data_IF_779922998614
#
_entry.id   IF_779922998614
#
_cell.length_a   1.000
_cell.length_b   1.000
_cell.length_c   1.000
_cell.angle_alpha   90.00
_cell.angle_beta   90.00
_cell.angle_gamma   90.00
#
_symmetry.space_group_name_H-M   'P 1'
#
loop_
_entity.id
_entity.type
_entity.pdbx_description
1 polymer ?
#
# COMPACT_ATOMS: atom_id res chain seq x y z
N UNK A 1 -29.30 50.08 45.17
CA UNK A 1 -30.03 49.12 44.56
C UNK A 1 -28.97 48.83 43.42
N UNK A 2 -29.00 47.26 42.86
CA UNK A 2 -28.18 47.06 42.21
C UNK A 2 -28.29 45.62 42.89
N UNK A 3 -28.65 44.71 41.28
CA UNK A 3 -29.05 43.05 41.67
C UNK A 3 -28.22 42.14 41.32
N UNK A 4 -27.83 41.29 41.75
CA UNK A 4 -27.13 39.91 41.86
C UNK A 4 -27.90 39.19 40.11
N UNK A 5 -27.57 38.09 39.72
CA UNK A 5 -28.03 37.38 38.60
C UNK A 5 -28.00 36.13 39.65
N UNK A 6 -29.08 35.34 38.76
CA UNK A 6 -29.01 34.02 39.72
C UNK A 6 -28.19 32.93 38.86
N UNK A 7 -27.81 32.24 39.42
CA UNK A 7 -27.49 30.77 38.38
C UNK A 7 -28.72 29.78 37.88
N UNK A 8 -28.41 29.25 37.18
CA UNK A 8 -29.42 28.43 36.65
C UNK A 8 -28.68 27.07 36.50
N UNK A 9 -29.03 25.64 37.33
CA UNK A 9 -28.84 24.60 37.08
C UNK A 9 -30.05 24.10 35.67
N UNK A 10 -29.48 23.44 34.84
CA UNK A 10 -29.69 22.72 33.81
C UNK A 10 -29.36 21.42 33.37
N UNK A 11 -29.65 19.88 33.17
CA UNK A 11 -29.17 19.42 32.19
C UNK A 11 -28.35 18.19 32.53
N UNK A 12 -28.89 17.23 33.36
CA UNK A 12 -28.46 16.29 33.49
C UNK A 12 -28.19 15.21 32.07
N UNK A 13 -26.80 15.04 31.31
CA UNK A 13 -27.33 14.55 30.03
C UNK A 13 -26.84 13.21 30.23
N UNK A 14 -27.22 12.00 30.03
CA UNK A 14 -26.95 10.85 29.89
C UNK A 14 -26.50 10.31 29.01
N UNK A 15 -25.37 9.71 28.96
CA UNK A 15 -24.97 9.02 27.97
C UNK A 15 -26.23 7.88 27.00
N UNK A 16 -26.07 7.79 25.99
CA UNK A 16 -26.93 6.41 25.13
C UNK A 16 -25.85 5.04 25.24
N UNK A 17 -27.03 4.31 25.77
CA UNK A 17 -26.41 2.60 25.28
C UNK A 17 -25.75 2.20 24.70
N UNK A 18 -24.70 1.56 24.14
CA UNK A 18 -24.10 1.13 22.89
C UNK A 18 -25.44 0.08 21.99
N UNK A 19 -26.22 0.20 21.73
CA UNK A 19 -27.11 -0.62 20.02
C UNK A 19 -26.03 -1.92 20.37
N UNK A 20 -26.56 -3.29 20.48
CA UNK A 20 -25.97 -4.40 20.06
C UNK A 20 -26.09 -4.69 18.49
N UNK A 21 -25.07 -4.24 17.80
CA UNK A 21 -25.61 -4.77 16.15
C UNK A 21 -25.09 -6.84 16.36
N UNK A 22 -25.58 -7.48 15.23
CA UNK A 22 -25.85 -8.62 15.26
C UNK A 22 -24.42 -9.17 14.86
N UNK A 23 -24.40 -10.44 15.02
CA UNK A 23 -23.63 -11.68 14.37
C UNK A 23 -24.26 -11.92 12.95
N UNK A 24 -24.10 -11.33 11.65
CA UNK A 24 -24.23 -11.83 10.30
C UNK A 24 -23.46 -11.64 9.54
N UNK A 25 -22.41 -11.64 9.75
CA UNK A 25 -21.11 -11.30 8.75
C UNK A 25 -20.30 -11.92 8.23
N UNK A 26 -20.36 -13.14 8.23
CA UNK A 26 -19.20 -14.33 8.36
C UNK A 26 -19.71 -16.24 7.14
N UNK A 27 -19.54 -15.32 5.70
CA UNK A 27 -19.79 -16.28 4.80
C UNK A 27 -19.55 -16.21 3.47
N UNK A 28 -18.83 -14.87 3.33
CA UNK A 28 -18.97 -14.31 1.83
C UNK A 28 -17.40 -14.24 1.43
N UNK A 29 -16.47 -14.62 2.19
CA UNK A 29 -14.87 -14.91 1.70
C UNK A 29 -14.23 -15.64 1.67
N UNK A 30 -15.08 -17.08 1.06
CA UNK A 30 -14.72 -18.35 0.39
C UNK A 30 -14.41 -19.02 -0.74
N UNK A 31 -15.48 -18.19 -1.74
CA UNK A 31 -15.09 -18.94 -3.38
C UNK A 31 -13.94 -17.75 -4.11
N UNK A 32 -13.13 -17.56 -3.80
CA UNK A 32 -12.09 -16.99 -4.50
C UNK A 32 -10.49 -17.64 -4.24
N UNK A 33 -10.16 -18.61 -4.69
CA UNK A 33 -8.43 -18.91 -4.85
C UNK A 33 -8.44 -20.39 -5.51
N UNK A 34 -8.74 -20.62 -6.79
CA UNK A 34 -8.43 -21.32 -7.23
C UNK A 34 -8.29 -21.51 -8.87
N UNK A 35 -7.16 -21.36 -9.59
CA UNK A 35 -6.23 -22.18 -9.32
C UNK A 35 -4.67 -21.38 -10.50
N UNK A 36 -4.22 -20.58 -10.05
CA UNK A 36 -2.85 -20.43 -10.64
C UNK A 36 -1.40 -20.97 -9.91
N UNK A 37 -1.14 -21.98 -10.57
CA UNK A 37 0.41 -22.35 -11.28
C UNK A 37 0.82 -23.60 -11.65
N UNK A 38 0.96 -23.68 -12.91
CA UNK A 38 1.27 -24.91 -14.04
C UNK A 38 2.61 -24.76 -14.68
N UNK A 39 3.78 -24.86 -14.21
CA UNK A 39 5.15 -24.74 -15.06
C UNK A 39 6.17 -25.75 -15.10
N UNK A 40 5.80 -26.74 -15.94
CA UNK A 40 7.00 -27.54 -15.79
C UNK A 40 7.64 -28.03 -17.35
N UNK A 41 8.66 -27.85 -17.74
CA UNK A 41 9.52 -28.95 -18.74
C UNK A 41 8.58 -29.22 -20.31
N UNK A 42 9.14 -28.08 -21.30
CA UNK A 42 9.15 -29.35 -22.48
C UNK A 42 10.38 -30.11 -22.84
N UNK A 43 10.21 -31.56 -23.86
CA UNK A 43 11.23 -31.90 -23.83
C UNK A 43 10.49 -32.72 -25.51
N UNK A 44 10.87 -32.54 -26.58
CA UNK A 44 10.34 -33.61 -27.60
C UNK A 44 11.61 -34.20 -28.14
N UNK A 45 11.38 -35.68 -28.70
CA UNK A 45 12.01 -35.41 -30.12
C UNK A 45 10.99 -35.87 -31.40
N UNK A 46 11.10 -37.02 -32.02
CA UNK A 46 10.59 -36.67 -33.41
C UNK A 46 10.62 -37.83 -34.25
N UNK A 47 10.19 -37.88 -35.40
CA UNK A 47 10.21 -38.38 -36.80
C UNK A 47 10.10 -40.20 -36.53
N UNK A 48 9.27 -40.43 -38.04
CA UNK A 48 8.97 -41.84 -38.36
C UNK A 48 8.84 -43.45 -37.43
N UNK A 49 8.04 -44.04 -38.07
CA UNK A 49 7.60 -44.51 -39.77
C UNK A 49 6.53 -45.27 -39.60
N UNK A 50 5.65 -46.18 -40.90
CA UNK A 50 5.50 -45.54 -42.16
C UNK A 50 4.97 -46.14 -43.22
N UNK A 51 3.26 -45.62 -43.70
CA UNK A 51 2.39 -46.91 -44.77
C UNK A 51 1.72 -48.30 -44.29
N UNK A 52 0.73 -48.39 -44.37
CA UNK A 52 0.01 -48.39 -45.79
C UNK A 52 -1.29 -49.54 -45.15
N UNK A 53 -2.08 -49.56 -46.27
CA UNK A 53 -2.60 -49.53 -47.00
C UNK A 53 -4.50 -49.65 -47.31
N UNK A 54 -5.01 -48.84 -48.36
CA UNK A 54 -6.14 -49.24 -49.36
C UNK A 54 -7.85 -49.67 -48.33
N UNK A 55 -9.15 -49.45 -48.66
CA UNK A 55 -9.24 -49.36 -50.12
C UNK A 55 -11.08 -48.35 -49.34
N UNK A 56 -12.19 -48.17 -50.28
CA UNK A 56 -12.21 -47.42 -51.51
C UNK A 56 -13.64 -47.34 -51.75
N UNK A 57 -13.58 -46.17 -52.89
CA UNK A 57 -15.19 -45.87 -53.61
C UNK A 57 -16.62 -45.09 -52.55
N UNK A 58 -17.02 -44.68 -53.12
CA UNK A 58 -17.69 -44.04 -54.41
C UNK A 58 -17.53 -42.67 -54.77
N UNK A 59 -18.62 -42.53 -55.96
CA UNK A 59 -18.47 -41.38 -56.38
C UNK A 59 -20.18 -40.50 -56.02
N UNK A 60 -20.16 -38.96 -56.07
CA UNK A 60 -20.98 -38.64 -56.92
C UNK A 60 -20.79 -36.72 -57.44
N UNK A 61 -20.68 -36.16 -58.46
CA UNK A 61 -20.26 -35.27 -58.61
C UNK A 61 -21.61 -34.16 -58.83
N UNK A 62 -21.99 -32.77 -57.95
CA UNK A 62 -23.37 -32.06 -59.01
C UNK A 62 -22.43 -30.68 -58.55
N UNK A 63 -22.85 -29.59 -59.38
CA UNK A 63 -22.77 -28.32 -59.29
C UNK A 63 -23.62 -27.48 -60.33
N UNK A 64 -23.35 -25.82 -59.95
CA UNK A 64 -23.78 -25.11 -59.15
C UNK A 64 -25.26 -24.66 -59.12
N UNK A 65 -25.99 -23.58 -57.94
CA UNK A 65 -27.08 -23.29 -58.23
C UNK A 65 -27.78 -21.75 -56.94
N UNK A 66 -27.53 -20.51 -57.02
CA UNK A 66 -27.95 -19.75 -56.17
C UNK A 66 -29.52 -19.88 -55.61
N UNK A 67 -29.42 -19.30 -54.25
CA UNK A 67 -30.77 -18.74 -54.02
C UNK A 67 -30.63 -18.07 -52.69
N UNK A 68 -30.97 -17.20 -52.38
CA UNK A 68 -30.97 -16.53 -50.73
C UNK A 68 -32.03 -17.22 -49.49
N UNK A 69 -31.82 -17.51 -48.38
CA UNK A 69 -32.54 -17.12 -47.71
C UNK A 69 -31.99 -17.25 -46.40
N UNK A 70 -31.70 -16.36 -45.34
CA UNK A 70 -31.10 -15.61 -44.33
C UNK A 70 -32.70 -16.06 -43.33
N UNK A 71 -33.34 -17.16 -43.17
CA UNK A 71 -34.52 -17.34 -42.36
C UNK A 71 -33.82 -17.65 -40.88
N UNK A 72 -33.75 -16.18 -40.26
CA UNK A 72 -33.09 -16.30 -39.00
C UNK A 72 -34.13 -16.94 -37.63
N UNK A 73 -33.96 -18.23 -37.58
CA UNK A 73 -34.85 -19.15 -36.43
C UNK A 73 -34.55 -18.38 -35.03
N UNK A 74 -35.29 -18.30 -33.89
CA UNK A 74 -34.92 -17.52 -33.06
C UNK A 74 -34.32 -18.90 -32.25
N UNK A 75 -34.21 -18.34 -30.23
CA UNK A 75 -33.76 -19.66 -29.71
C UNK A 75 -34.87 -20.43 -29.38
N UNK A 76 -36.14 -19.80 -29.12
CA UNK A 76 -37.39 -20.43 -29.12
C UNK A 76 -37.58 -21.34 -29.99
N UNK A 77 -37.45 -21.20 -31.11
CA UNK A 77 -37.99 -22.07 -32.04
C UNK A 77 -36.70 -23.33 -32.41
N UNK A 78 -35.59 -22.76 -32.02
CA UNK A 78 -34.75 -24.17 -31.90
C UNK A 78 -34.70 -24.91 -30.76
N UNK A 79 -34.72 -24.24 -29.65
CA UNK A 79 -35.60 -25.03 -28.23
C UNK A 79 -36.66 -25.77 -28.69
N UNK A 80 -38.07 -25.08 -29.19
CA UNK A 80 -39.04 -26.10 -29.22
C UNK A 80 -38.81 -27.41 -30.08
N UNK A 81 -37.90 -27.03 -31.19
CA UNK A 81 -37.58 -28.53 -32.21
C UNK A 81 -37.03 -29.56 -31.81
N UNK A 82 -36.27 -28.99 -30.60
CA UNK A 82 -35.14 -29.64 -29.66
C UNK A 82 -35.96 -30.43 -28.69
N UNK A 83 -36.91 -29.64 -28.09
CA UNK A 83 -37.69 -30.62 -26.92
C UNK A 83 -38.37 -31.42 -27.58
N UNK A 84 -39.53 -30.98 -28.51
CA UNK A 84 -40.18 -32.16 -29.40
C UNK A 84 -39.50 -33.65 -29.75
N UNK A 85 -38.34 -33.27 -30.52
CA UNK A 85 -37.53 -34.77 -30.56
C UNK A 85 -37.10 -35.37 -29.46
N UNK A 86 -36.71 -34.52 -28.33
CA UNK A 86 -36.58 -35.36 -26.89
C UNK A 86 -37.77 -36.14 -26.75
N UNK A 87 -38.82 -35.84 -26.31
CA UNK A 87 -39.76 -36.19 -26.23
C UNK A 87 -39.96 -37.47 -26.81
N UNK A 88 -40.07 -36.94 -28.19
CA UNK A 88 -40.26 -38.46 -29.31
C UNK A 88 -39.20 -39.64 -28.90
N UNK A 89 -38.20 -39.16 -29.31
CA UNK A 89 -36.90 -40.39 -28.83
C UNK A 89 -37.26 -41.20 -27.00
N UNK A 90 -37.62 -40.05 -26.28
CA UNK A 90 -38.18 -40.87 -25.14
C UNK A 90 -39.18 -41.75 -24.77
N UNK A 91 -40.32 -41.66 -26.15
CA UNK A 91 -41.59 -42.20 -26.55
C UNK A 91 -41.07 -43.56 -26.87
N UNK A 92 -40.16 -43.64 -28.10
CA UNK A 92 -39.54 -44.33 -29.08
C UNK A 92 -38.51 -45.33 -27.37
N UNK A 93 -37.93 -45.00 -26.85
CA UNK A 93 -37.52 -45.58 -25.25
C UNK A 93 -38.64 -46.55 -24.77
N UNK A 94 -39.65 -45.92 -24.42
CA UNK A 94 -40.86 -46.40 -23.30
C UNK A 94 -41.53 -47.78 -24.22
N UNK A 95 -41.50 -47.71 -26.08
CA UNK A 95 -42.27 -48.92 -26.56
C UNK A 95 -41.52 -49.73 -26.93
N UNK A 96 -40.12 -49.14 -27.24
CA UNK A 96 -39.00 -50.45 -27.01
C UNK A 96 -38.82 -51.32 -26.11
N UNK A 97 -38.54 -50.76 -24.70
CA UNK A 97 -39.01 -51.63 -23.43
C UNK A 97 -40.07 -52.17 -23.31
N UNK A 98 -41.06 -51.30 -23.94
CA UNK A 98 -42.43 -52.52 -23.56
C UNK A 98 -42.54 -53.82 -24.57
N UNK A 99 -42.00 -53.99 -25.91
CA UNK A 99 -41.96 -54.64 -26.41
C UNK A 99 -41.21 -55.80 -26.12
N UNK A 100 -39.61 -55.14 -25.93
CA UNK A 100 -38.31 -55.86 -24.79
C UNK A 100 -39.10 -56.70 -23.84
N UNK A 101 -39.90 -56.19 -22.83
CA UNK A 101 -40.55 -56.91 -21.71
C UNK A 101 -41.55 -58.41 -22.48
N UNK A 102 -42.20 -57.84 -23.06
CA UNK A 102 -42.90 -58.70 -23.79
C UNK A 102 -42.45 -59.84 -24.63
N UNK A 103 -41.25 -60.08 -24.90
CA UNK A 103 -40.42 -60.54 -25.35
C UNK A 103 -39.84 -61.75 -24.74
N UNK A 104 -39.10 -60.65 -23.36
CA UNK A 104 -39.11 -61.72 -22.23
C UNK A 104 -39.53 -62.31 -21.52
N UNK A 105 -40.81 -62.05 -21.14
CA UNK A 105 -42.01 -62.51 -20.71
C UNK A 105 -42.54 -63.86 -21.65
N UNK A 106 -42.34 -63.84 -22.84
CA UNK A 106 -42.87 -65.07 -23.32
C UNK A 106 -41.77 -66.27 -23.84
N UNK A 107 -40.35 -65.99 -23.98
CA UNK A 107 -39.08 -66.57 -23.76
C UNK A 107 -39.36 -67.14 -22.39
N UNK A 108 -39.27 -66.39 -21.60
CA UNK A 108 -38.99 -66.36 -20.08
C UNK A 108 -40.07 -68.07 -20.03
N UNK A 109 -41.70 -67.29 -20.36
CA UNK A 109 -42.91 -68.67 -19.85
C UNK A 109 -42.62 -69.70 -21.24
N UNK A 110 -42.11 -70.01 -22.48
CA UNK A 110 -41.53 -71.36 -22.71
C UNK A 110 -40.53 -71.69 -21.74
N UNK A 111 -39.40 -71.16 -21.61
CA UNK A 111 -38.18 -71.73 -20.83
C UNK A 111 -38.29 -72.73 -19.44
N UNK A 112 -39.65 -71.68 -19.08
CA UNK A 112 -39.95 -72.12 -17.68
C UNK A 112 -40.56 -73.48 -18.17
N UNK A 113 -41.69 -73.71 -18.77
CA UNK A 113 -42.50 -75.41 -19.00
C UNK A 113 -41.98 -76.25 -19.36
N UNK A 114 -40.15 -76.17 -20.20
CA UNK A 114 -39.52 -77.40 -20.37
C UNK A 114 -38.23 -77.77 -19.25
N UNK A 115 -38.09 -76.80 -19.24
CA UNK A 115 -36.51 -76.99 -18.08
C UNK A 115 -36.85 -77.82 -16.95
N UNK A 116 -38.29 -76.74 -16.48
CA UNK A 116 -38.10 -77.18 -14.75
C UNK A 116 -38.25 -77.78 -14.23
N UNK A 117 -38.81 -78.89 -15.05
CA UNK A 117 -39.07 -80.04 -14.26
C UNK A 117 -38.09 -81.11 -14.04
N UNK A 118 -36.99 -81.21 -15.31
CA UNK A 118 -36.05 -81.97 -15.20
C UNK A 118 -34.67 -80.93 -14.03
N UNK A 119 -34.57 -79.64 -14.04
CA UNK A 119 -33.81 -78.64 -13.32
C UNK A 119 -34.26 -79.06 -11.90
N UNK A 120 -36.04 -79.24 -11.73
CA UNK A 120 -36.32 -79.57 -10.26
C UNK A 120 -35.52 -80.91 -9.41
N UNK A 121 -35.67 -81.53 -10.16
CA UNK A 121 -35.06 -83.00 -9.72
C UNK A 121 -34.01 -83.13 -9.39
N UNK A 122 -32.82 -82.37 -10.33
CA UNK A 122 -31.54 -81.86 -10.26
C UNK A 122 -30.81 -81.52 -9.16
N UNK A 123 -32.04 -80.49 -8.79
CA UNK A 123 -31.99 -78.96 -8.05
C UNK A 123 -32.54 -80.33 -6.60
N UNK A 124 -33.25 -80.95 -6.54
CA UNK A 124 -33.09 -81.73 -4.99
C UNK A 124 -32.05 -82.72 -4.99
N UNK A 125 -31.98 -83.41 -6.11
CA UNK A 125 -30.23 -83.99 -5.44
C UNK A 125 -29.47 -83.32 -5.30
N UNK A 126 -29.03 -82.39 -6.06
CA UNK A 126 -28.27 -81.36 -5.29
C UNK A 126 -28.59 -80.59 -3.93
N UNK A 127 -29.74 -80.81 -3.73
CA UNK A 127 -29.73 -80.13 -2.67
C UNK A 127 -29.83 -80.89 -1.54
N UNK A 128 -30.04 -82.40 -1.66
CA UNK A 128 -29.97 -83.46 -1.08
C UNK A 128 -28.17 -84.20 -0.76
N UNK A 129 -27.87 -84.05 -1.72
CA UNK A 129 -26.01 -84.01 -1.62
C UNK A 129 -25.34 -83.20 -1.16
N UNK A 130 -25.89 -81.79 -1.13
CA UNK A 130 -25.87 -80.52 -0.43
C UNK A 130 -25.62 -80.51 0.73
N UNK A 131 -27.22 -81.09 1.13
CA UNK A 131 -27.30 -80.79 2.70
C UNK A 131 -26.30 -82.71 3.60
N UNK A 132 -26.73 -83.44 2.43
CA UNK A 132 -25.34 -84.58 2.99
C UNK A 132 -23.85 -84.54 3.30
N UNK A 133 -23.61 -83.67 2.01
CA UNK A 133 -21.58 -83.26 2.28
C UNK A 133 -21.90 -82.31 3.46
N UNK A 134 -22.42 -81.30 3.33
CA UNK A 134 -22.88 -80.09 4.35
C UNK A 134 -23.51 -80.90 6.00
N UNK A 135 -22.42 -81.51 6.24
CA UNK A 135 -22.69 -81.52 7.45
C UNK A 135 -22.48 -80.71 8.43
N UNK A 136 -23.58 -80.17 9.32
CA UNK A 136 -23.91 -78.70 9.76
C UNK A 136 -22.52 -78.22 10.21
N UNK A 137 -21.44 -78.94 11.06
CA UNK A 137 -20.20 -78.17 11.08
C UNK A 137 -19.72 -77.51 10.17
N UNK A 138 -19.54 -77.66 8.57
CA UNK A 138 -19.01 -76.76 7.73
C UNK A 138 -19.51 -76.09 7.39
N UNK A 139 -20.78 -75.34 7.44
CA UNK A 139 -21.71 -73.80 7.22
C UNK A 139 -21.68 -73.17 8.41
N UNK A 140 -21.46 -73.60 9.56
CA UNK A 140 -21.94 -73.09 10.94
C UNK A 140 -20.31 -72.59 11.36
N UNK A 141 -19.26 -73.23 10.91
CA UNK A 141 -17.70 -73.30 10.98
C UNK A 141 -17.84 -71.62 10.00
N UNK A 142 -17.76 -72.00 8.68
CA UNK A 142 -18.03 -70.76 7.78
C UNK A 142 -18.76 -69.62 8.46
N UNK A 143 -20.00 -69.81 8.87
CA UNK A 143 -20.81 -68.73 9.68
C UNK A 143 -19.61 -67.77 10.68
N UNK A 144 -19.40 -68.89 11.65
CA UNK A 144 -18.78 -68.34 12.58
C UNK A 144 -17.18 -67.58 11.97
N UNK A 145 -16.82 -68.04 11.17
CA UNK A 145 -15.48 -67.19 10.47
C UNK A 145 -15.81 -66.38 10.13
N UNK A 146 -17.05 -66.04 9.32
CA UNK A 146 -17.62 -64.49 8.44
C UNK A 146 -17.86 -63.61 9.78
N UNK A 147 -18.43 -64.50 10.94
CA UNK A 147 -18.92 -63.68 11.83
C UNK A 147 -17.87 -63.14 13.10
N UNK A 148 -17.02 -63.81 12.60
CA UNK A 148 -15.61 -63.30 13.17
C UNK A 148 -14.85 -62.16 12.84
N UNK A 149 -14.76 -62.23 11.61
CA UNK A 149 -14.38 -61.54 10.42
C UNK A 149 -15.23 -60.15 10.13
N UNK A 150 -16.30 -60.23 10.31
CA UNK A 150 -16.99 -59.06 10.28
C UNK A 150 -16.93 -58.24 11.58
N UNK A 151 -17.03 -59.05 12.79
CA UNK A 151 -16.67 -58.56 14.43
C UNK A 151 -15.31 -57.59 14.23
N UNK A 152 -14.45 -58.49 13.84
CA UNK A 152 -13.24 -57.62 13.98
C UNK A 152 -12.98 -56.53 13.21
N UNK A 153 -13.71 -56.40 11.38
CA UNK A 153 -13.55 -55.54 10.96
C UNK A 153 -14.75 -54.32 11.59
N UNK A 154 -15.51 -54.60 12.26
CA UNK A 154 -16.07 -53.54 12.97
C UNK A 154 -15.98 -53.22 14.03
N UNK A 155 -14.63 -54.01 14.80
CA UNK A 155 -13.67 -53.77 15.40
C UNK A 155 -12.71 -52.54 14.87
N UNK A 156 -11.68 -52.63 14.07
CA UNK A 156 -11.18 -52.23 13.22
C UNK A 156 -11.50 -50.69 13.07
N UNK A 157 -12.70 -50.63 12.25
CA UNK A 157 -13.49 -49.29 11.82
C UNK A 157 -14.07 -48.61 12.96
N UNK A 158 -14.74 -49.01 13.80
CA UNK A 158 -15.01 -48.37 15.21
C UNK A 158 -13.32 -47.34 15.70
N UNK A 159 -12.31 -48.11 15.87
CA UNK A 159 -10.87 -47.74 15.97
C UNK A 159 -10.45 -47.07 15.31
N UNK A 160 -10.64 -47.13 13.94
CA UNK A 160 -9.83 -46.01 13.05
C UNK A 160 -11.22 -44.74 12.80
N UNK A 161 -12.51 -44.64 13.11
CA UNK A 161 -13.33 -43.67 13.45
C UNK A 161 -12.96 -42.76 15.13
N UNK A 162 -12.61 -44.00 15.64
CA UNK A 162 -11.99 -43.07 17.08
C UNK A 162 -10.56 -41.87 16.58
N UNK A 163 -9.83 -42.95 16.03
CA UNK A 163 -8.32 -42.36 15.92
C UNK A 163 -8.30 -41.17 15.04
N UNK A 164 -9.35 -41.27 13.66
CA UNK A 164 -9.43 -40.14 12.98
C UNK A 164 -10.35 -38.98 13.82
N UNK A 165 -11.18 -39.48 14.41
CA UNK A 165 -11.96 -37.82 15.53
C UNK A 165 -10.76 -37.07 16.45
N UNK A 166 -9.62 -37.76 16.95
CA UNK A 166 -8.54 -37.57 17.30
C UNK A 166 -7.68 -36.74 16.49
N UNK A 167 -7.41 -37.42 15.47
CA UNK A 167 -6.53 -36.67 14.46
C UNK A 167 -6.88 -35.59 14.08
N UNK A 168 -8.30 -35.37 14.08
CA UNK A 168 -8.96 -34.14 13.48
C UNK A 168 -9.20 -33.00 14.39
N UNK A 169 -9.21 -33.44 15.85
CA UNK A 169 -9.02 -32.41 17.15
C UNK A 169 -7.62 -32.17 16.81
N UNK A 170 -6.62 -32.91 17.06
CA UNK A 170 -5.23 -32.16 16.89
C UNK A 170 -4.72 -31.40 15.68
N UNK A 171 -5.69 -31.72 14.33
CA UNK A 171 -5.39 -30.45 13.91
C UNK A 171 -6.33 -29.38 13.70
N UNK A 172 -7.58 -29.74 14.30
CA UNK A 172 -8.14 -27.86 14.81
C UNK A 172 -7.52 -27.47 15.43
N UNK A 173 -7.13 -28.06 16.69
CA UNK A 173 -6.17 -27.36 17.62
C UNK A 173 -4.66 -26.84 17.27
N UNK A 174 -3.88 -27.45 16.11
CA UNK A 174 -2.89 -27.24 15.69
C UNK A 174 -3.35 -25.85 14.70
N UNK A 175 -4.65 -26.11 13.90
CA UNK A 175 -4.29 -24.53 13.34
C UNK A 175 -4.92 -23.31 13.93
N UNK A 176 -5.62 -23.37 15.52
CA UNK A 176 -6.26 -22.09 15.70
C UNK A 176 -4.96 -21.22 16.81
N UNK A 177 -3.53 -22.28 17.05
CA UNK A 177 -2.97 -22.19 17.84
C UNK A 177 -1.98 -21.65 16.72
N UNK A 178 -1.85 -22.25 15.48
CA UNK A 178 -0.98 -21.12 14.33
C UNK A 178 -1.66 -19.82 14.19
N UNK A 179 -2.91 -19.81 13.74
CA UNK A 179 -3.97 -18.32 13.79
C UNK A 179 -3.27 -17.69 14.98
N UNK A 180 -3.69 -17.99 15.52
CA UNK A 180 -2.95 -17.33 16.92
C UNK A 180 -1.62 -16.45 17.60
N UNK A 181 -0.83 -17.54 16.93
CA UNK A 181 0.61 -17.44 16.64
C UNK A 181 1.25 -15.99 15.48
N UNK A 182 0.47 -16.17 14.55
CA UNK A 182 0.45 -15.71 13.45
C UNK A 182 -0.18 -14.13 13.66
N UNK A 183 -1.05 -14.15 14.20
CA UNK A 183 -1.96 -12.66 14.58
C UNK A 183 -0.98 -12.03 15.52
N UNK A 184 0.01 -12.70 16.53
CA UNK A 184 0.47 -12.43 17.68
C UNK A 184 1.78 -11.97 17.14
N UNK A 185 2.28 -12.77 16.02
CA UNK A 185 3.67 -12.38 15.40
C UNK A 185 3.08 -11.10 14.77
N UNK A 186 2.29 -10.78 14.53
CA UNK A 186 1.79 -9.42 13.25
C UNK A 186 1.07 -8.04 13.80
N UNK A 187 0.89 -8.64 15.21
CA UNK A 187 0.96 -7.17 16.07
C UNK A 187 1.81 -7.08 16.64
N UNK A 188 2.75 -7.65 16.92
CA UNK A 188 4.21 -7.92 17.37
C UNK A 188 5.03 -6.86 16.94
N UNK A 189 5.07 -7.52 15.29
CA UNK A 189 6.07 -6.61 14.25
C UNK A 189 5.17 -4.88 13.97
N UNK A 190 3.47 -5.06 13.86
CA UNK A 190 3.33 -4.05 13.99
C UNK A 190 3.71 -2.66 15.05
N UNK A 191 3.68 -3.39 16.23
CA UNK A 191 4.47 -2.22 17.18
C UNK A 191 5.85 -2.31 17.05
N UNK A 192 6.88 -3.24 16.99
CA UNK A 192 7.87 -3.04 16.52
C UNK A 192 8.59 -1.53 15.12
N UNK A 193 7.33 -2.00 14.20
CA UNK A 193 7.38 -0.89 13.29
C UNK A 193 7.04 0.84 13.46
N UNK A 194 6.57 0.91 15.04
CA UNK A 194 6.20 1.96 15.15
C UNK A 194 4.84 2.21 15.01
N UNK A 195 3.72 1.44 14.84
CA UNK A 195 2.60 1.12 14.82
C UNK A 195 1.77 2.51 13.59
N UNK A 196 1.09 3.20 15.08
CA UNK A 196 0.85 4.45 14.07
C UNK A 196 1.18 5.59 14.71
N UNK A 197 2.89 5.50 15.12
CA UNK A 197 3.46 6.59 15.97
C UNK A 197 5.03 6.94 14.63
N UNK A 198 5.27 5.94 14.12
CA UNK A 198 6.47 6.07 13.10
C UNK A 198 5.11 5.74 11.43
N UNK A 199 5.20 6.61 10.70
CA UNK A 199 4.05 7.13 9.69
C UNK A 199 2.69 7.05 10.57
N UNK A 200 2.29 7.73 11.16
CA UNK A 200 0.96 8.33 11.18
C UNK A 200 0.46 8.49 10.29
N UNK A 201 0.48 9.82 9.45
CA UNK A 201 0.62 10.02 8.12
C UNK A 201 1.87 9.32 7.14
N UNK A 202 1.36 8.63 6.13
CA UNK A 202 2.92 8.17 5.95
C UNK A 202 2.70 9.28 4.35
N UNK A 203 3.68 10.42 5.22
CA UNK A 203 4.42 11.33 3.76
C UNK A 203 4.55 10.76 2.70
N UNK A 204 3.85 10.95 1.27
CA UNK A 204 4.78 10.59 0.32
C UNK A 204 5.91 11.46 -0.22
N UNK A 205 6.35 11.31 -1.18
CA UNK A 205 7.36 12.19 -2.42
C UNK A 205 6.63 13.43 -2.35
N UNK A 206 5.59 12.94 -3.61
CA UNK A 206 4.46 14.10 -3.89
C UNK A 206 4.11 15.24 -2.38
N UNK A 207 3.55 14.92 -1.51
CA UNK A 207 3.28 15.33 -0.33
C UNK A 207 3.80 16.34 0.43
N UNK A 208 5.62 15.92 0.52
CA UNK A 208 6.54 16.79 0.75
C UNK A 208 6.80 17.85 -0.33
N UNK A 209 6.83 17.57 -1.56
CA UNK A 209 7.19 18.27 -2.40
C UNK A 209 6.58 19.42 -2.50
N UNK A 210 4.65 19.30 -2.17
CA UNK A 210 3.66 20.37 -2.55
C UNK A 210 3.88 21.17 -1.43
N UNK A 211 4.40 20.23 -0.55
CA UNK A 211 4.06 21.08 0.64
C UNK A 211 5.60 22.55 1.47
N UNK A 212 6.24 21.73 0.08
CA UNK A 212 7.64 22.47 -0.35
C UNK A 212 7.12 23.73 -1.16
N UNK A 213 5.97 23.63 -2.05
CA UNK A 213 5.89 24.37 -3.14
C UNK A 213 5.47 25.43 -2.49
N UNK A 214 4.10 25.20 -1.85
CA UNK A 214 3.25 26.33 -1.14
C UNK A 214 4.04 26.91 -0.01
N UNK A 215 5.25 26.41 0.99
CA UNK A 215 6.26 26.95 1.59
C UNK A 215 7.05 28.25 0.99
N UNK A 216 7.44 27.91 -0.33
CA UNK A 216 8.37 28.55 -1.52
C UNK A 216 7.76 29.73 -1.88
N UNK A 217 6.00 29.29 -2.37
CA UNK A 217 4.77 30.44 -2.59
C UNK A 217 4.59 31.96 -1.76
N UNK A 218 4.64 31.04 -0.33
CA UNK A 218 4.83 32.31 0.54
C UNK A 218 5.70 32.71 0.91
N UNK A 219 7.33 32.49 0.81
CA UNK A 219 8.19 32.99 1.35
C UNK A 219 8.62 33.74 0.03
N UNK A 220 8.63 33.31 -1.06
CA UNK A 220 8.33 34.53 -2.54
C UNK A 220 7.55 35.79 -2.30
N UNK A 221 5.80 35.57 -2.38
CA UNK A 221 4.72 36.53 -2.27
C UNK A 221 5.08 37.36 -1.10
N UNK A 222 5.89 36.71 0.07
CA UNK A 222 6.30 37.79 0.94
C UNK A 222 7.58 38.79 0.52
N UNK A 223 8.77 38.40 -0.24
CA UNK A 223 9.90 38.48 -0.77
C UNK A 223 9.63 39.75 -1.53
N UNK A 224 8.60 39.34 -2.74
CA UNK A 224 8.08 40.48 -3.56
C UNK A 224 7.57 41.32 -3.12
N UNK A 225 6.66 41.46 -1.44
CA UNK A 225 6.12 42.58 -0.96
C UNK A 225 6.96 43.47 -0.69
N UNK A 226 8.20 43.16 0.18
CA UNK A 226 9.17 43.64 0.94
C UNK A 226 10.23 44.66 -0.15
N UNK A 227 10.33 43.95 -1.25
CA UNK A 227 11.54 44.43 -2.12
C UNK A 227 11.01 45.62 -3.22
N UNK A 228 10.25 46.03 -2.55
CA UNK A 228 9.56 47.32 -3.23
C UNK A 228 9.99 48.99 -2.85
N UNK A 229 10.87 49.02 -2.30
CA UNK A 229 11.93 50.24 -1.70
C UNK A 229 13.45 49.38 -0.93
N UNK A 230 14.32 49.98 -1.21
CA UNK A 230 15.24 50.19 -0.37
C UNK A 230 14.80 50.68 1.11
N UNK A 231 15.64 50.01 2.66
CA UNK A 231 15.25 50.23 3.57
C UNK A 231 15.80 51.81 3.87
N UNK A 232 15.63 52.49 4.37
CA UNK A 232 15.79 53.86 4.55
C UNK A 232 16.86 54.11 5.38
N UNK A 233 16.94 53.19 6.74
CA UNK A 233 17.93 53.07 8.07
C UNK A 233 18.74 52.02 7.94
N UNK A 234 19.86 52.10 8.69
CA UNK A 234 20.40 50.57 8.77
C UNK A 234 20.35 50.11 9.42
N UNK A 235 20.29 48.40 8.90
CA UNK A 235 19.52 47.13 9.29
C UNK A 235 20.20 46.81 10.86
N UNK A 236 19.48 46.32 11.19
CA UNK A 236 20.01 45.59 12.64
C UNK A 236 20.59 43.92 12.50
N UNK A 237 21.82 44.15 13.47
CA UNK A 237 23.16 43.18 13.50
C UNK A 237 22.94 42.07 12.57
N UNK A 238 21.39 41.34 13.36
CA UNK A 238 20.92 39.78 12.94
C UNK A 238 20.34 39.48 11.38
N UNK A 239 20.11 40.87 10.69
CA UNK A 239 19.84 41.26 9.56
C UNK A 239 20.89 41.00 8.36
N UNK A 240 21.52 41.72 8.88
CA UNK A 240 23.05 41.85 8.17
C UNK A 240 23.61 40.85 8.45
N UNK A 241 23.91 40.12 9.25
CA UNK A 241 24.22 38.72 9.53
C UNK A 241 23.31 37.92 8.49
N UNK A 242 22.76 37.38 8.29
CA UNK A 242 21.74 36.84 7.36
C UNK A 242 21.95 37.31 5.97
N UNK A 243 22.23 38.31 5.46
CA UNK A 243 22.20 38.87 4.15
C UNK A 243 23.63 38.42 3.91
N UNK A 244 24.25 38.79 4.77
CA UNK A 244 25.84 38.78 4.33
C UNK A 244 26.37 37.45 3.90
N UNK A 245 25.37 36.20 4.25
CA UNK A 245 25.77 34.72 4.57
C UNK A 245 25.13 34.22 3.02
N UNK A 246 23.63 35.09 2.80
CA UNK A 246 23.04 35.00 1.30
C UNK A 246 23.63 35.34 -0.17
N UNK A 247 24.62 36.39 0.27
CA UNK A 247 25.93 36.80 -0.80
C UNK A 247 26.63 37.78 -0.07
N UNK A 248 27.79 37.82 -0.69
CA UNK A 248 29.12 38.31 -0.27
C UNK A 248 28.27 39.95 -0.74
N UNK A 249 27.93 40.56 -1.83
CA UNK A 249 27.62 41.68 -2.34
C UNK A 249 26.18 42.52 -2.03
N UNK A 250 25.70 41.45 -0.49
CA UNK A 250 24.32 42.43 -0.26
C UNK A 250 24.49 43.52 -0.10
N UNK A 251 25.32 44.55 0.03
CA UNK A 251 24.77 46.01 0.02
C UNK A 251 24.80 46.60 -1.32
N UNK A 252 25.35 46.06 -2.11
CA UNK A 252 25.00 46.67 -4.04
C UNK A 252 23.71 45.94 -4.44
N UNK A 253 23.32 45.11 -4.14
CA UNK A 253 22.26 44.03 -4.74
C UNK A 253 21.04 44.36 -3.45
N UNK A 254 21.33 45.03 -2.13
CA UNK A 254 19.85 46.02 -1.73
C UNK A 254 18.95 47.39 -2.47
N UNK A 255 20.27 47.70 -3.13
CA UNK A 255 19.67 48.65 -4.07
C UNK A 255 19.28 48.65 -5.04
N UNK A 256 19.63 47.64 -5.93
CA UNK A 256 18.63 47.17 -7.02
C UNK A 256 17.57 46.45 -6.91
N UNK A 257 16.48 46.42 -7.70
CA UNK A 257 15.13 46.22 -7.03
C UNK A 257 14.95 44.66 -7.33
N UNK A 258 15.35 43.99 -8.17
CA UNK A 258 15.44 42.81 -8.48
C UNK A 258 16.27 41.50 -7.95
N UNK A 259 17.23 41.83 -7.58
CA UNK A 259 18.19 41.67 -6.63
C UNK A 259 18.13 41.59 -5.44
N UNK A 260 16.95 43.02 -5.20
CA UNK A 260 16.59 42.57 -3.94
C UNK A 260 15.50 41.92 -3.26
N UNK A 261 14.68 41.45 -4.18
CA UNK A 261 14.02 40.18 -4.34
C UNK A 261 14.49 39.20 -3.99
N UNK A 262 15.00 38.67 -4.94
CA UNK A 262 16.30 37.48 -4.58
C UNK A 262 16.80 37.25 -3.24
N UNK A 263 17.71 37.91 -2.56
CA UNK A 263 17.87 38.87 -1.81
C UNK A 263 17.09 38.60 -0.29
N UNK A 264 15.84 38.72 -0.46
CA UNK A 264 15.16 38.78 0.63
C UNK A 264 14.09 37.41 0.61
N UNK A 265 13.98 36.76 -0.75
CA UNK A 265 13.61 35.41 -0.63
C UNK A 265 14.79 34.88 0.15
N UNK A 266 15.56 34.91 -0.26
CA UNK A 266 17.49 34.24 0.35
C UNK A 266 17.27 34.23 2.03
N UNK A 267 16.98 35.38 2.33
CA UNK A 267 16.77 36.13 4.24
C UNK A 267 16.00 35.38 4.68
N UNK A 268 14.41 35.37 4.01
CA UNK A 268 13.62 34.42 4.42
C UNK A 268 13.82 32.80 4.63
N UNK A 269 14.13 32.48 3.47
CA UNK A 269 14.26 30.92 3.42
C UNK A 269 15.84 30.92 4.65
N UNK A 270 16.79 31.27 5.05
CA UNK A 270 17.58 31.61 6.22
C UNK A 270 16.75 31.69 7.26
N UNK A 271 15.89 32.52 7.03
CA UNK A 271 15.08 32.88 8.73
C UNK A 271 14.53 31.40 8.79
N UNK A 272 13.83 30.57 7.87
CA UNK A 272 12.97 29.64 8.39
C UNK A 272 14.14 28.32 8.81
N UNK A 273 15.17 28.38 7.98
CA UNK A 273 16.29 27.41 8.52
C UNK A 273 17.10 27.54 9.83
N UNK A 274 17.05 28.34 9.90
CA UNK A 274 17.41 29.09 11.72
C UNK A 274 16.37 28.48 12.62
N UNK A 275 15.36 28.86 12.21
CA UNK A 275 14.00 28.68 13.09
C UNK A 275 13.31 27.70 13.37
N UNK A 276 13.05 27.18 12.61
CA UNK A 276 12.12 25.82 12.16
C UNK A 276 13.12 24.56 11.79
N UNK A 277 14.11 24.59 10.48
CA UNK A 277 14.57 23.11 10.11
C UNK A 277 16.33 22.92 11.25
N UNK A 278 16.97 23.54 11.27
CA UNK A 278 18.33 23.19 11.80
C UNK A 278 18.07 23.39 13.74
N UNK A 279 17.00 24.28 14.20
CA UNK A 279 16.52 24.98 15.15
C UNK A 279 16.67 24.28 16.24
N UNK A 280 16.73 25.13 17.42
CA UNK A 280 16.38 24.68 18.91
C UNK A 280 15.20 25.98 19.38
N UNK A 281 14.41 26.08 19.00
CA UNK A 281 13.14 26.77 18.93
C UNK A 281 12.29 25.80 18.88
N UNK A 282 11.55 25.68 20.35
CA UNK A 282 10.57 24.49 20.61
C UNK A 282 9.03 25.03 20.03
N UNK A 283 9.67 25.58 18.61
CA UNK A 283 7.64 25.66 17.49
C UNK A 283 7.02 24.43 17.60
N UNK A 284 7.45 23.02 17.82
CA UNK A 284 6.85 21.97 18.44
C UNK A 284 7.61 21.11 18.33
N UNK A 285 7.14 19.72 19.17
CA UNK A 285 7.57 18.75 19.89
C UNK A 285 8.81 18.83 21.21
N UNK A 286 8.54 19.93 21.55
CA UNK A 286 9.04 20.42 23.27
C UNK A 286 10.28 20.63 23.06
N UNK A 287 10.92 20.53 24.08
CA UNK A 287 12.81 20.85 24.46
C UNK A 287 13.29 19.70 23.97
N UNK A 288 12.67 18.46 23.66
CA UNK A 288 13.80 17.30 23.17
C UNK A 288 13.67 17.24 21.42
N UNK A 289 13.37 17.90 20.85
CA UNK A 289 12.97 18.12 19.19
C UNK A 289 14.63 18.47 18.90
N UNK A 290 14.72 19.30 19.42
CA UNK A 290 16.50 19.78 19.46
C UNK A 290 17.46 19.19 19.59
N UNK A 291 17.45 18.04 20.56
CA UNK A 291 18.49 16.78 20.51
C UNK A 291 18.20 16.00 19.63
N UNK A 292 16.72 15.62 19.05
CA UNK A 292 16.20 14.58 18.21
C UNK A 292 17.19 14.77 17.15
N UNK A 293 16.55 15.95 16.29
CA UNK A 293 17.43 16.73 14.90
C UNK A 293 18.64 16.75 14.98
N UNK A 294 19.54 17.16 16.41
CA UNK A 294 20.63 16.83 16.63
C UNK A 294 21.62 15.70 16.09
N UNK A 295 20.68 14.73 16.61
CA UNK A 295 20.84 13.16 16.66
C UNK A 295 21.21 12.82 14.96
N UNK A 296 19.85 12.94 14.10
CA UNK A 296 19.78 12.82 12.93
C UNK A 296 20.33 13.41 11.76
N UNK A 297 21.07 14.98 12.26
CA UNK A 297 22.05 15.27 11.65
C UNK A 297 23.67 15.22 12.00
N UNK A 298 23.77 14.25 12.97
CA UNK A 298 24.71 13.35 12.93
C UNK A 298 24.74 12.27 12.85
N UNK A 299 23.83 11.46 12.60
CA UNK A 299 23.68 10.17 11.70
C UNK A 299 23.87 10.30 10.18
N UNK A 300 22.84 11.50 9.97
CA UNK A 300 23.18 11.46 7.91
C UNK A 300 24.16 11.96 7.85
N UNK A 301 24.66 12.47 8.81
CA UNK A 301 26.07 12.93 7.71
C UNK A 301 27.08 11.70 8.16
N UNK A 302 27.26 11.09 9.26
CA UNK A 302 28.10 9.64 9.18
C UNK A 302 27.46 8.68 8.12
N UNK A 303 26.44 8.66 7.69
CA UNK A 303 26.05 7.97 6.73
C UNK A 303 26.58 8.41 5.83
N UNK A 304 26.51 9.45 4.72
CA UNK A 304 27.14 10.10 3.53
C UNK A 304 28.71 9.82 3.48
N UNK A 305 29.24 9.49 4.27
CA UNK A 305 31.03 9.01 4.31
C UNK A 305 30.79 7.48 3.67
N UNK A 306 30.22 6.66 4.15
CA UNK A 306 30.92 4.81 4.90
C UNK A 306 29.29 4.10 4.66
N UNK A 307 28.70 4.56 3.48
CA UNK A 307 27.11 3.82 3.41
C UNK A 307 27.06 2.20 3.27
N UNK A 308 28.08 1.57 2.11
CA UNK A 308 27.95 0.34 1.97
C UNK A 308 28.33 -0.17 3.21
N UNK A 309 27.49 -1.23 3.52
CA UNK A 309 27.31 -2.60 4.25
C UNK A 309 26.41 -1.97 5.90
N UNK A 310 25.92 -1.01 6.00
CA UNK A 310 25.16 -0.27 7.14
C UNK A 310 23.60 0.12 7.25
N UNK A 311 23.12 -0.76 6.20
CA UNK A 311 21.90 -0.62 5.95
C UNK A 311 20.59 -0.28 6.80
N UNK A 312 20.83 -1.44 7.58
CA UNK A 312 20.11 -2.46 8.69
C UNK A 312 20.41 -1.44 9.91
N UNK A 313 21.38 -0.62 10.14
CA UNK A 313 21.83 0.33 10.95
C UNK A 313 21.25 1.68 10.87
N UNK A 314 21.34 2.12 9.11
CA UNK A 314 19.92 3.03 9.24
C UNK A 314 18.61 2.87 9.40
N UNK A 315 18.37 1.90 8.84
CA UNK A 315 16.77 1.12 8.84
C UNK A 315 16.16 1.62 10.34
N UNK A 316 16.99 1.13 10.95
CA UNK A 316 16.85 1.38 13.00
C UNK A 316 16.47 2.69 13.43
N UNK A 317 17.58 3.37 12.82
CA UNK A 317 17.90 4.49 13.36
C UNK A 317 17.02 5.83 12.87
N UNK A 318 16.36 5.36 11.64
CA UNK A 318 15.55 6.41 10.99
C UNK A 318 14.01 6.01 11.76
N UNK A 319 13.60 4.44 12.20
CA UNK A 319 12.67 4.24 12.52
C UNK A 319 12.42 4.89 14.21
N UNK A 320 13.71 4.61 14.79
CA UNK A 320 13.55 5.38 16.05
C UNK A 320 13.55 6.61 15.99
N UNK A 321 14.04 7.26 14.84
CA UNK A 321 14.07 9.22 14.80
C UNK A 321 12.07 9.42 14.71
N UNK A 322 11.50 8.59 13.68
CA UNK A 322 10.45 8.70 13.05
C UNK A 322 9.44 7.96 14.39
N UNK A 323 9.82 7.37 15.34
CA UNK A 323 8.92 7.01 16.32
C UNK A 323 9.15 7.86 17.55
N UNK A 324 10.42 8.67 17.72
CA UNK A 324 10.35 9.91 18.86
C UNK A 324 9.79 11.28 17.91
N UNK A 325 9.91 11.36 17.12
CA UNK A 325 9.25 12.78 16.63
C UNK A 325 7.73 12.14 16.87
N UNK A 326 7.03 11.77 16.50
CA UNK A 326 5.79 11.25 16.46
C UNK A 326 5.14 11.39 17.87
N UNK A 327 5.92 10.68 18.90
CA UNK A 327 5.69 10.71 20.56
C UNK A 327 6.04 12.16 20.45
N UNK A 328 6.88 12.66 20.15
CA UNK A 328 7.07 14.48 20.81
C UNK A 328 5.79 14.88 20.08
N UNK A 329 5.73 14.84 18.65
CA UNK A 329 4.78 15.96 18.23
C UNK A 329 3.21 15.59 19.03
N UNK A 330 3.09 14.17 19.30
CA UNK A 330 1.97 13.52 20.16
C UNK A 330 1.91 14.35 21.66
N UNK A 331 2.68 14.54 22.27
CA UNK A 331 2.91 14.85 23.86
C UNK A 331 2.85 16.64 23.80
N UNK A 332 3.21 17.41 22.79
CA UNK A 332 3.81 18.81 22.87
C UNK A 332 3.06 19.43 21.53
N UNK A 333 2.69 18.85 20.78
CA UNK A 333 2.38 19.15 19.33
C UNK A 333 2.85 20.60 19.10
N UNK A 334 2.05 21.43 18.06
CA UNK A 334 2.54 22.99 17.62
C UNK A 334 2.26 24.36 18.73
N UNK A 335 3.39 24.61 18.91
CA UNK A 335 3.81 26.01 20.12
C UNK A 335 2.60 27.12 18.86
N UNK A 336 1.28 27.05 19.21
CA UNK A 336 1.39 28.19 18.20
C UNK A 336 1.71 29.91 18.92
N UNK A 337 1.86 29.95 19.92
CA UNK A 337 1.65 31.04 21.10
C UNK A 337 3.59 31.73 20.44
N UNK A 338 4.18 30.56 20.64
CA UNK A 338 5.80 30.60 20.30
C UNK A 338 5.57 31.05 18.60
N UNK A 339 5.22 30.54 17.77
CA UNK A 339 4.95 30.53 16.34
C UNK A 339 4.50 32.61 16.04
N UNK A 340 3.57 32.52 16.56
CA UNK A 340 2.98 34.08 17.03
C UNK A 340 3.79 34.96 17.37
N UNK A 341 4.92 34.81 18.44
CA UNK A 341 5.90 35.29 19.19
C UNK A 341 7.41 35.76 18.40
N UNK A 342 7.47 34.60 17.49
CA UNK A 342 8.54 34.23 16.59
C UNK A 342 7.76 35.47 15.31
N UNK A 343 6.83 34.96 14.65
CA UNK A 343 6.65 35.95 13.60
C UNK A 343 6.17 37.37 14.03
N UNK A 344 5.98 37.90 15.18
CA UNK A 344 5.97 39.15 15.90
C UNK A 344 7.43 39.80 15.72
N UNK A 345 8.66 39.07 16.07
CA UNK A 345 9.46 39.34 16.24
C UNK A 345 10.76 39.11 15.02
N UNK A 346 10.47 38.51 14.34
CA UNK A 346 11.25 38.49 12.50
C UNK A 346 10.13 40.13 11.52
N UNK A 347 8.83 39.78 11.62
CA UNK A 347 7.98 41.16 11.57
C UNK A 347 9.22 42.42 11.48
N UNK A 348 8.89 42.38 13.05
CA UNK A 348 9.42 43.22 13.33
C UNK A 348 11.24 44.17 12.71
N UNK A 349 11.96 42.93 12.70
CA UNK A 349 12.97 43.31 11.99
C UNK A 349 12.93 43.19 10.25
N UNK A 350 11.93 43.30 10.08
CA UNK A 350 11.96 43.48 8.30
C UNK A 350 11.16 44.83 8.14
N UNK A 351 10.41 45.86 9.44
CA UNK A 351 10.19 46.73 8.84
C UNK A 351 10.87 48.19 8.16
N UNK A 352 12.09 47.97 8.35
CA UNK A 352 12.67 48.56 7.59
C UNK A 352 12.55 48.80 6.02
N UNK A 353 12.37 47.90 5.34
CA UNK A 353 11.62 47.39 4.03
C UNK A 353 10.56 48.17 3.85
N UNK A 354 9.60 48.21 4.99
CA UNK A 354 7.89 48.88 4.53
C UNK A 354 8.20 50.15 4.62
N UNK A 355 9.50 50.78 5.04
CA UNK A 355 9.39 52.22 5.30
C UNK A 355 8.88 53.67 4.68
N UNK A 356 8.49 52.64 2.83
CA UNK A 356 8.63 53.75 2.05
C UNK A 356 7.30 54.88 2.34
N UNK A 357 6.99 56.26 1.39
CA UNK A 357 6.27 57.19 1.87
C UNK A 357 4.44 56.45 2.19
N UNK A 358 4.09 55.63 0.99
CA UNK A 358 2.97 55.35 0.84
C UNK A 358 2.46 54.19 1.33
N UNK A 359 3.25 53.55 2.78
CA UNK A 359 2.97 52.32 3.67
C UNK A 359 1.32 52.51 4.69
N UNK A 360 0.76 51.85 4.49
CA UNK A 360 -0.29 52.18 5.22
C UNK A 360 0.03 51.43 7.03
N UNK A 361 -0.77 52.29 7.59
CA UNK A 361 -0.44 51.45 9.08
C UNK A 361 -0.57 50.07 9.24
N UNK A 362 -1.52 49.26 8.44
CA UNK A 362 -1.87 47.83 8.00
C UNK A 362 -0.65 46.90 7.78
N UNK A 363 0.40 47.13 7.12
CA UNK A 363 1.73 46.99 6.53
C UNK A 363 2.26 45.88 7.60
N UNK A 364 2.79 46.40 8.76
CA UNK A 364 3.06 45.62 9.49
C UNK A 364 2.32 44.68 9.83
N UNK A 365 1.30 45.04 10.24
CA UNK A 365 -0.04 43.77 10.50
C UNK A 365 0.04 42.48 9.25
N UNK A 366 -0.29 42.79 7.78
CA UNK A 366 0.39 41.93 7.27
C UNK A 366 1.36 41.28 7.05
N UNK A 367 2.45 41.73 6.89
CA UNK A 367 3.87 41.10 6.85
C UNK A 367 3.60 40.63 8.06
N UNK A 368 3.25 40.62 9.84
CA UNK A 368 3.39 39.64 10.63
C UNK A 368 2.83 37.94 10.02
N UNK A 369 1.68 38.10 9.80
CA UNK A 369 0.40 37.26 9.38
C UNK A 369 1.22 36.53 8.29
N UNK A 370 1.66 37.18 7.13
CA UNK A 370 2.37 36.33 6.08
C UNK A 370 3.34 35.57 6.35
N UNK A 371 4.10 36.10 7.70
CA UNK A 371 5.10 35.33 7.86
C UNK A 371 4.57 34.04 9.14
N UNK A 372 3.42 34.95 9.85
CA UNK A 372 2.59 33.60 10.70
C UNK A 372 2.62 32.20 9.77
N UNK A 373 2.06 33.01 8.56
CA UNK A 373 1.58 31.70 7.60
C UNK A 373 3.20 30.84 7.26
N UNK A 374 3.72 31.51 6.87
CA UNK A 374 4.84 30.79 6.71
C UNK A 374 5.52 30.06 7.59
N UNK A 375 5.65 30.06 8.82
CA UNK A 375 6.15 29.77 10.17
C UNK A 375 5.69 28.12 10.16
N UNK A 376 4.02 28.38 10.51
CA UNK A 376 3.31 27.31 10.35
C UNK A 376 3.23 26.18 9.33
N UNK A 377 3.46 26.41 7.76
CA UNK A 377 4.12 26.09 6.50
C UNK A 377 4.94 25.20 6.97
N UNK A 378 6.19 25.71 7.65
CA UNK A 378 7.32 25.13 7.64
C UNK A 378 7.19 24.28 8.52
N UNK A 379 6.95 24.82 9.65
CA UNK A 379 6.30 23.69 10.94
C UNK A 379 5.86 22.04 10.53
N UNK A 380 4.53 22.46 9.61
CA UNK A 380 3.99 21.09 9.55
C UNK A 380 5.29 20.18 8.15
N UNK A 381 5.04 21.19 7.44
CA UNK A 381 7.01 20.81 6.17
C UNK A 381 7.29 20.06 7.66
N UNK A 382 8.43 20.25 8.34
CA UNK A 382 9.42 19.71 9.02
C UNK A 382 8.80 18.59 10.10
N UNK A 383 7.45 18.79 10.59
CA UNK A 383 6.81 17.11 10.86
C UNK A 383 7.23 16.12 9.49
N UNK A 384 6.31 16.76 8.46
CA UNK A 384 6.24 15.60 8.19
C UNK A 384 7.83 15.05 7.50
N UNK A 385 8.68 15.64 7.79
CA UNK A 385 10.15 15.28 7.46
C UNK A 385 10.60 14.02 8.76
N UNK A 386 10.43 15.34 9.63
CA UNK A 386 11.43 14.38 11.22
C UNK A 386 9.95 12.76 11.50
N UNK A 387 8.78 12.91 11.11
CA UNK A 387 8.05 12.19 11.58
C UNK A 387 7.93 10.35 10.59
N UNK A 388 8.94 10.96 9.58
CA UNK A 388 8.79 9.67 8.03
C UNK A 388 9.98 8.66 8.45
N UNK A 389 10.43 7.73 8.18
CA UNK A 389 11.18 6.50 8.08
C UNK A 389 12.28 7.02 7.02
N UNK A 390 11.79 7.61 6.24
CA UNK A 390 12.95 8.37 5.00
C UNK A 390 13.75 9.34 5.97
N UNK A 391 15.17 9.29 5.61
CA UNK A 391 15.82 10.19 6.21
C UNK A 391 15.20 11.74 5.11
N UNK A 392 15.96 12.91 5.73
CA UNK A 392 15.65 13.84 5.06
C UNK A 392 16.96 14.84 5.42
N UNK A 393 17.39 15.86 4.46
CA UNK A 393 18.58 16.63 4.64
C UNK A 393 18.12 18.17 4.07
N UNK A 394 18.43 19.18 4.52
CA UNK A 394 18.08 20.35 3.81
C UNK A 394 19.59 20.44 3.55
N UNK A 395 19.52 22.00 2.10
CA UNK A 395 21.53 21.56 2.05
C UNK A 395 21.32 22.98 1.52
N UNK A 396 22.40 23.86 1.46
CA UNK A 396 22.39 25.27 1.10
C UNK A 396 23.70 25.74 0.00
N UNK A 397 24.53 24.15 -0.28
CA UNK A 397 25.48 23.91 -0.96
C UNK A 397 25.33 22.83 -1.58
N UNK A 398 25.40 22.72 -2.79
CA UNK A 398 26.17 21.43 -3.53
C UNK A 398 27.09 20.77 -2.71
N UNK A 399 26.37 19.24 -2.39
CA UNK A 399 27.64 18.50 -1.77
C UNK A 399 28.75 17.83 -2.51
N UNK A 400 28.92 17.92 -3.67
CA UNK A 400 29.60 17.58 -4.32
C UNK A 400 30.75 18.10 -5.03
N UNK A 401 30.48 19.80 -4.12
CA UNK A 401 31.55 20.80 -4.64
C UNK A 401 32.32 21.12 -3.70
N UNK A 402 33.55 21.57 -3.96
CA UNK A 402 34.75 21.80 -2.78
C UNK A 402 34.23 22.95 -1.80
N UNK A 403 34.00 23.47 -0.43
CA UNK A 403 33.42 23.93 -0.05
C UNK A 403 34.65 25.39 0.37
N UNK A 404 35.86 24.93 0.25
CA UNK A 404 36.32 26.37 -0.24
C UNK A 404 37.17 26.78 -1.11
N UNK A 405 35.90 26.53 -2.31
CA UNK A 405 36.26 27.80 -3.08
C UNK A 405 34.30 28.19 -3.69
N UNK A 406 34.43 28.91 -4.65
CA UNK A 406 32.91 29.51 -5.49
C UNK A 406 32.90 28.44 -6.13
N UNK A 407 30.96 28.55 -5.62
CA UNK A 407 30.43 26.99 -6.08
C UNK A 407 30.12 27.58 -7.23
N UNK A 408 29.91 26.59 -8.25
CA UNK A 408 29.81 26.75 -9.84
C UNK A 408 28.29 26.11 -10.01
N UNK A 409 27.53 26.67 -10.83
CA UNK A 409 26.41 26.10 -11.45
C UNK A 409 25.96 24.60 -11.78
N UNK A 410 25.37 24.14 -11.59
CA UNK A 410 25.10 22.78 -11.65
C UNK A 410 23.85 21.90 -11.77
N UNK A 411 23.46 22.12 -13.49
CA UNK A 411 21.94 21.71 -13.77
C UNK A 411 21.31 20.99 -13.32
N UNK A 412 21.88 19.66 -13.13
CA UNK A 412 21.27 18.37 -11.96
C UNK A 412 20.24 18.81 -10.49
N UNK A 413 21.41 19.64 -9.84
CA UNK A 413 20.73 19.82 -8.51
C UNK A 413 20.66 21.34 -8.60
N UNK A 414 20.67 22.00 -9.13
CA UNK A 414 20.36 23.55 -9.05
C UNK A 414 18.86 24.14 -10.43
N UNK A 415 18.46 25.23 -10.03
CA UNK A 415 17.77 26.16 -11.27
C UNK A 415 18.28 27.42 -11.11
N UNK A 416 18.71 28.01 -11.98
CA UNK A 416 19.15 29.13 -12.19
C UNK A 416 17.62 30.38 -12.01
N UNK A 417 17.24 31.18 -11.66
CA UNK A 417 16.12 31.90 -11.45
C UNK A 417 16.58 33.36 -12.41
N UNK A 418 17.98 34.04 -12.06
CA UNK A 418 18.94 34.77 -13.05
C UNK A 418 19.97 34.60 -13.56
N UNK A 419 20.18 35.30 -14.12
CA UNK A 419 22.04 35.07 -14.46
C UNK A 419 22.30 36.62 -15.33
N UNK A 420 23.80 36.95 -15.30
CA UNK A 420 24.42 37.93 -16.10
C UNK A 420 24.62 37.82 -17.17
N UNK A 421 25.01 36.38 -17.72
CA UNK A 421 25.58 35.89 -18.27
C UNK A 421 25.16 34.87 -19.17
N UNK A 422 25.17 33.97 -20.19
CA UNK A 422 24.83 32.81 -21.26
C UNK A 422 25.14 31.81 -19.81
N UNK A 423 24.29 31.09 -19.47
CA UNK A 423 24.45 30.07 -17.97
C UNK A 423 25.57 29.11 -18.81
N UNK A 424 26.02 28.34 -17.87
CA UNK A 424 27.02 27.62 -18.32
C UNK A 424 27.22 26.49 -17.15
N UNK A 425 28.15 25.48 -16.71
CA UNK A 425 28.93 24.75 -15.96
C UNK A 425 30.11 25.47 -15.40
N UNK A 426 30.32 26.64 -15.92
CA UNK A 426 31.72 27.60 -15.62
C UNK A 426 30.92 28.65 -14.95
N UNK A 427 29.85 28.81 -15.02
CA UNK A 427 29.14 30.23 -14.69
C UNK A 427 29.54 30.28 -12.83
N UNK A 428 30.04 31.19 -11.85
CA UNK A 428 29.51 31.13 -10.61
C UNK A 428 28.41 31.29 -10.09
N UNK A 429 27.68 31.00 -9.09
CA UNK A 429 26.45 31.09 -7.88
C UNK A 429 27.00 32.29 -7.50
N UNK A 430 26.29 33.16 -7.41
CA UNK A 430 26.22 34.46 -6.61
C UNK A 430 25.96 34.85 -5.48
N UNK A 431 24.74 33.77 -5.74
CA UNK A 431 23.61 33.87 -4.41
C UNK A 431 22.58 32.39 -4.38
N UNK A 432 22.38 31.87 -3.77
CA UNK A 432 21.33 30.78 -2.99
C UNK A 432 20.68 30.98 -2.62
N UNK A 433 19.21 31.29 -2.97
CA UNK A 433 17.64 31.69 -2.70
C UNK A 433 17.16 30.78 -1.92
N UNK A 434 16.73 29.44 -2.70
CA UNK A 434 16.15 28.73 -1.70
C UNK A 434 17.04 27.02 -1.53
N UNK A 435 16.80 26.17 -0.35
CA UNK A 435 17.89 25.26 -0.80
C UNK A 435 17.53 24.07 -1.43
N UNK A 436 18.75 22.83 -1.45
CA UNK A 436 17.98 21.39 -1.42
C UNK A 436 17.37 20.53 -0.53
N UNK A 437 16.90 19.90 -1.10
CA UNK A 437 16.09 18.72 -0.38
C UNK A 437 16.63 17.44 -0.86
N UNK A 438 17.39 16.99 -0.16
CA UNK A 438 17.63 15.30 -0.36
C UNK A 438 16.63 14.79 0.57
N UNK A 439 16.60 13.45 0.03
CA UNK A 439 16.57 12.37 0.81
C UNK A 439 16.99 11.21 0.55
N UNK A 440 17.32 10.43 1.85
CA UNK A 440 17.76 9.15 1.65
C UNK A 440 16.65 8.12 2.05
N UNK A 441 16.37 7.10 1.59
CA UNK A 441 15.86 5.71 1.42
C UNK A 441 14.61 6.52 1.03
N UNK A 442 13.54 5.04 1.58
CA UNK A 442 11.89 5.78 1.31
C UNK A 442 11.08 5.63 2.62
N UNK A 443 9.62 5.41 2.30
CA UNK A 443 9.12 5.85 3.77
C UNK A 443 8.81 4.57 4.53
N UNK A 444 8.74 3.39 3.76
CA UNK A 444 9.40 2.23 4.20
C UNK A 444 10.00 1.91 5.38
N UNK A 445 10.88 2.96 5.25
CA UNK A 445 12.70 2.84 5.85
C UNK A 445 12.97 1.44 5.50
N UNK A 446 13.49 1.24 3.94
CA UNK A 446 14.75 0.89 3.24
C UNK A 446 14.92 1.50 2.48
N UNK A 447 16.65 1.24 1.70
CA UNK A 447 17.57 1.66 0.48
C UNK A 447 18.25 2.62 0.74
N UNK A 448 18.27 3.38 2.19
CA UNK A 448 19.24 4.14 2.52
C UNK A 448 20.33 4.75 1.78
N UNK A 449 21.12 3.05 1.22
CA UNK A 449 22.48 3.35 0.19
C UNK A 449 22.44 3.89 -0.90
N UNK A 450 20.74 4.43 -1.38
CA UNK A 450 20.35 5.81 -2.12
C UNK A 450 19.90 7.04 -1.75
N UNK A 451 20.23 8.01 -2.19
CA UNK A 451 20.04 9.04 -1.58
C UNK A 451 19.32 10.37 -3.28
N UNK A 452 18.23 10.53 -3.09
CA UNK A 452 17.67 11.12 -4.38
C UNK A 452 17.30 12.89 -3.92
N UNK A 453 17.29 13.52 -5.17
CA UNK A 453 17.15 15.17 -4.86
C UNK A 453 15.58 15.15 -5.27
N UNK A 454 15.39 15.98 -4.28
CA UNK A 454 13.50 16.00 -4.08
C UNK A 454 13.08 17.60 -4.70
N UNK A 455 13.55 18.74 -4.14
CA UNK A 455 14.03 19.73 -4.68
C UNK A 455 15.29 20.34 -5.02
N UNK A 456 15.48 20.52 -5.97
CA UNK A 456 16.64 21.67 -6.18
C UNK A 456 16.74 23.04 -5.76
N UNK A 457 18.05 23.65 -5.77
CA UNK A 457 18.07 24.76 -4.89
C UNK A 457 17.70 26.02 -5.97
N UNK A 458 17.12 26.83 -5.64
CA UNK A 458 17.08 28.12 -7.00
C UNK A 458 18.64 29.30 -6.51
N UNK A 459 18.72 29.65 -7.26
CA UNK A 459 20.12 30.52 -7.81
C UNK A 459 20.06 31.24 -8.47
N UNK A 460 20.73 32.52 -8.16
CA UNK A 460 22.07 33.52 -9.09
C UNK A 460 23.10 33.14 -9.32
N UNK A 461 22.91 33.87 -10.98
CA UNK A 461 24.50 33.31 -11.76
C UNK A 461 25.48 34.57 -12.22
N UNK A 462 26.34 34.38 -12.43
CA UNK A 462 26.96 35.30 -13.34
C UNK A 462 26.52 35.19 -15.07
#
# INVERSE_FOLDING_TARGET
MSSEPPCQDTGDSYPPEPTSESFDVINEQLETIRDTESDSTAISPSHHAQLDLETGTDNHEHRPQDQERSDTWTVEEFLEIQQGRHQELLQEVRVANAENRIALDEVMGQNISTNFGLCFQRIEEFFTNWAQQFTQHQLVSKVAELEERLNLANQTNKKLGEDFKEMRTKHKNACTKLSKALRERDEQRRLADGGALANSAKATDDAVMDKWRILSYNIHTLAHYLAKSPPPQGLGEVVLSRLSWISQSYREEIEDQDYREFLLEGYLWGMVNDTVFDAGTRLWGGPGMADLKTIESNLVNRLGGEAQGRSEICQQAARWLAQGSGILNQLWGFESEGAKALATLEARRLMPFLSAPNASSDSGGRVRDEMSVIIACAVELDQMLMCSKALFKIHWKDHVQDHSKPQLYNPNVMDAIASETELSEQSTVKMVISPFLYKAGNADGQNYESSMLLIKAAVVCD
#
